data_IF_747866040526
#
_entry.id   IF_747866040526
#
_cell.length_a   1.000
_cell.length_b   1.000
_cell.length_c   1.000
_cell.angle_alpha   90.00
_cell.angle_beta   90.00
_cell.angle_gamma   90.00
#
_symmetry.space_group_name_H-M   'P 1'
#
loop_
_entity.id
_entity.type
_entity.pdbx_description
1 polymer ?
#
# COMPACT_ATOMS: atom_id res chain seq x y z
N UNK A 1 -19.49 8.94 3.80
CA UNK A 1 -18.45 8.91 2.78
C UNK A 1 -19.22 8.54 1.59
N UNK A 2 -20.33 9.63 0.36
CA UNK A 2 -20.18 9.00 -0.71
C UNK A 2 -19.13 9.19 -1.64
N UNK A 3 -17.91 7.97 -1.62
CA UNK A 3 -16.52 8.11 -2.56
C UNK A 3 -17.55 8.55 -3.98
N UNK A 4 -16.40 9.59 -4.71
CA UNK A 4 -16.64 10.09 -6.57
C UNK A 4 -17.39 8.70 -7.09
N UNK A 5 -17.84 8.52 -7.90
CA UNK A 5 -18.41 7.60 -8.18
C UNK A 5 -17.42 6.93 -9.20
N UNK A 6 -17.05 5.00 -8.99
CA UNK A 6 -16.38 4.77 -9.82
C UNK A 6 -14.73 5.05 -9.18
N UNK A 7 -14.31 5.48 -7.86
CA UNK A 7 -13.20 5.62 -7.16
C UNK A 7 -12.94 4.37 -6.82
N UNK A 8 -13.33 3.84 -6.25
CA UNK A 8 -13.02 2.51 -6.21
C UNK A 8 -12.75 1.65 -7.01
N UNK A 9 -13.63 1.45 -8.27
CA UNK A 9 -13.42 0.66 -9.22
C UNK A 9 -12.00 1.50 -9.97
N UNK A 10 -11.33 2.68 -10.08
CA UNK A 10 -10.14 3.13 -10.53
C UNK A 10 -9.47 2.71 -9.88
N UNK A 11 -9.50 2.59 -8.55
CA UNK A 11 -7.93 2.47 -7.58
C UNK A 11 -8.02 1.17 -7.78
N UNK A 12 -8.91 0.09 -7.58
CA UNK A 12 -8.99 -1.61 -8.04
C UNK A 12 -8.12 -1.46 -9.33
N UNK A 13 -8.45 -0.98 -10.27
CA UNK A 13 -7.25 -0.78 -11.61
C UNK A 13 -6.31 -0.30 -11.67
N UNK A 14 -6.01 0.61 -10.86
CA UNK A 14 -4.53 0.51 -10.82
C UNK A 14 -3.32 -0.36 -9.57
N UNK A 15 -4.14 -0.87 -8.82
CA UNK A 15 -3.50 -1.91 -8.17
C UNK A 15 -3.51 -2.79 -9.00
N UNK A 16 -4.44 -3.51 -9.95
CA UNK A 16 -4.48 -4.60 -10.68
C UNK A 16 -2.89 -4.64 -12.08
N UNK A 17 -3.37 -3.69 -12.41
CA UNK A 17 -1.88 -2.55 -12.78
C UNK A 17 -0.52 -2.64 -12.12
N UNK A 18 -0.72 -2.34 -11.23
CA UNK A 18 0.62 -2.83 -10.11
C UNK A 18 1.30 -3.34 -9.57
N UNK A 19 0.17 -4.97 -9.45
CA UNK A 19 0.04 -6.29 -9.40
C UNK A 19 0.66 -7.15 -10.31
N UNK A 20 0.52 -6.58 -11.45
CA UNK A 20 0.88 -7.07 -13.04
C UNK A 20 2.40 -6.65 -13.37
N UNK A 21 2.58 -5.52 -12.85
CA UNK A 21 4.17 -5.33 -12.75
C UNK A 21 4.88 -6.00 -12.15
N UNK A 22 4.62 -6.18 -11.07
CA UNK A 22 5.59 -7.14 -10.17
C UNK A 22 5.36 -8.50 -10.11
N UNK A 23 4.30 -9.31 -11.07
CA UNK A 23 3.74 -10.38 -11.73
C UNK A 23 4.91 -10.76 -12.74
N UNK A 24 5.05 -9.82 -13.41
CA UNK A 24 5.40 -10.30 -15.33
C UNK A 24 6.26 -9.49 -15.45
N UNK A 25 6.41 -8.39 -15.05
CA UNK A 25 7.59 -7.25 -16.03
C UNK A 25 8.70 -7.78 -14.77
N UNK A 26 8.72 -8.09 -13.55
CA UNK A 26 9.44 -8.01 -12.65
C UNK A 26 10.02 -9.96 -12.14
N UNK A 27 9.28 -10.27 -13.09
CA UNK A 27 9.34 -12.25 -13.26
C UNK A 27 10.80 -12.78 -12.74
N UNK A 28 11.44 -11.97 -13.48
CA UNK A 28 13.18 -12.50 -13.03
C UNK A 28 13.59 -12.40 -12.08
N UNK A 29 13.15 -11.09 -11.33
CA UNK A 29 13.28 -10.75 -9.46
C UNK A 29 12.66 -11.37 -8.69
N UNK A 30 11.43 -12.23 -9.28
CA UNK A 30 10.32 -12.63 -7.93
C UNK A 30 11.20 -13.47 -7.10
N UNK A 31 11.98 -14.70 -7.66
CA UNK A 31 12.53 -15.78 -7.06
C UNK A 31 13.42 -15.13 -5.94
N UNK A 32 14.56 -13.65 -5.82
CA UNK A 32 15.29 -13.30 -5.38
C UNK A 32 14.67 -12.30 -4.17
N UNK A 33 13.68 -11.94 -4.39
CA UNK A 33 12.54 -11.64 -3.16
C UNK A 33 11.48 -10.69 -3.34
N UNK A 34 10.88 -9.83 -2.04
CA UNK A 34 9.28 -9.21 -2.41
C UNK A 34 9.63 -8.19 -3.10
N UNK A 35 10.60 -7.16 -3.59
CA UNK A 35 10.26 -6.36 -3.89
C UNK A 35 10.53 -6.09 -5.44
N UNK A 36 10.22 -5.10 -6.18
CA UNK A 36 9.93 -5.03 -7.51
C UNK A 36 11.67 -5.77 -8.37
N UNK A 37 12.60 -5.20 -7.34
CA UNK A 37 13.94 -5.92 -7.76
C UNK A 37 14.19 -6.89 -6.97
N UNK A 38 13.59 -8.22 -6.15
CA UNK A 38 14.04 -9.04 -6.05
C UNK A 38 13.98 -8.46 -4.38
N UNK A 39 15.47 -8.80 -4.05
CA UNK A 39 16.15 -8.58 -3.08
C UNK A 39 16.00 -6.98 -2.37
N UNK A 40 16.52 -6.25 -3.88
CA UNK A 40 16.80 -5.07 -3.67
C UNK A 40 15.58 -3.95 -3.60
N UNK A 41 16.04 -3.22 -2.51
CA UNK A 41 14.73 -1.92 -2.44
C UNK A 41 14.99 -1.22 -3.68
N UNK A 42 13.84 -1.04 -4.37
CA UNK A 42 14.05 0.45 -5.69
C UNK A 42 13.29 1.88 -5.16
N UNK A 43 13.23 2.74 -6.10
CA UNK A 43 12.57 3.80 -6.07
C UNK A 43 11.11 3.58 -6.28
N UNK A 44 10.50 2.05 -7.07
CA UNK A 44 9.20 1.75 -6.85
C UNK A 44 8.83 1.83 -5.45
N UNK A 45 9.65 1.02 -4.42
CA UNK A 45 9.28 0.91 -3.29
C UNK A 45 8.98 1.96 -2.46
N UNK A 46 10.25 2.78 -2.49
CA UNK A 46 10.03 3.97 -2.05
C UNK A 46 9.11 5.17 -1.90
N UNK A 47 8.37 5.16 -3.43
CA UNK A 47 7.40 5.88 -3.90
C UNK A 47 5.86 5.66 -3.76
N UNK A 48 5.71 3.86 -3.73
CA UNK A 48 4.76 3.88 -3.43
C UNK A 48 4.23 3.10 -1.90
N UNK A 49 4.88 2.57 -1.55
CA UNK A 49 5.32 1.80 -0.08
C UNK A 49 4.41 2.71 1.19
N UNK A 50 4.72 4.01 0.92
CA UNK A 50 4.46 4.90 2.15
C UNK A 50 3.28 5.03 2.07
N UNK A 51 2.47 5.11 1.19
CA UNK A 51 0.85 5.15 0.83
C UNK A 51 0.47 4.33 0.95
N UNK A 52 0.58 3.03 0.52
CA UNK A 52 0.27 1.41 0.66
C UNK A 52 0.42 1.19 2.19
N UNK A 53 0.96 1.57 3.04
CA UNK A 53 0.86 1.74 4.70
C UNK A 53 -0.07 2.25 5.07
N UNK A 54 0.08 3.48 4.94
CA UNK A 54 -1.15 4.60 5.50
C UNK A 54 -2.73 4.07 4.93
N UNK A 55 -3.06 3.59 3.80
CA UNK A 55 -4.33 2.70 3.70
C UNK A 55 -4.30 1.65 4.28
N UNK A 56 -3.27 0.72 4.23
CA UNK A 56 -3.48 -0.56 5.80
C UNK A 56 -3.83 -0.13 7.20
N UNK A 57 -3.26 1.40 7.37
CA UNK A 57 -3.87 1.75 8.65
C UNK A 57 -5.41 2.58 8.67
N UNK A 58 -5.70 3.18 7.65
CA UNK A 58 -6.29 4.42 7.30
C UNK A 58 -7.61 3.34 6.87
N UNK A 59 -7.74 3.03 5.68
CA UNK A 59 -9.28 1.93 5.57
C UNK A 59 -9.85 1.53 5.97
N UNK A 60 -9.12 0.29 7.38
CA UNK A 60 -9.37 -0.05 7.96
C UNK A 60 -10.50 0.53 8.77
N UNK A 61 -9.79 1.54 9.40
CA UNK A 61 -10.40 2.44 10.53
C UNK A 61 -11.58 3.07 10.16
N UNK A 62 -12.10 3.46 8.88
CA UNK A 62 -12.65 5.05 8.23
C UNK A 62 -13.41 4.03 7.21
N UNK A 63 -13.19 2.82 6.59
CA UNK A 63 -13.85 2.59 5.49
C UNK A 63 -14.72 0.48 5.94
N UNK A 64 -14.77 0.46 7.91
CA UNK A 64 -15.45 -0.77 8.02
C UNK A 64 -14.83 -1.77 7.80
N UNK A 65 -13.31 -1.67 7.98
CA UNK A 65 -12.45 -3.01 7.88
C UNK A 65 -11.91 -3.27 6.75
N UNK A 66 -12.10 -2.21 5.74
CA UNK A 66 -11.94 -2.37 4.33
C UNK A 66 -10.17 -2.74 4.40
N UNK A 67 -9.88 -3.71 3.54
CA UNK A 67 -8.46 -4.19 3.43
C UNK A 67 -8.21 -3.74 1.70
N UNK A 68 -7.02 -2.90 1.68
CA UNK A 68 -6.66 -2.41 0.39
C UNK A 68 -6.13 -3.84 -0.85
N UNK A 69 -5.20 -4.51 0.10
CA UNK A 69 -4.24 -5.07 -0.44
C UNK A 69 -4.57 -6.87 -0.49
N UNK A 70 -5.67 -6.78 0.20
CA UNK A 70 -6.53 -8.43 0.42
C UNK A 70 -6.19 -9.64 -0.80
N UNK A 71 -6.36 -8.67 -1.85
CA UNK A 71 -6.57 -9.20 -3.65
C UNK A 71 -4.99 -9.71 -4.23
N UNK A 72 -3.94 -8.97 -3.53
CA UNK A 72 -2.69 -7.81 -4.61
C UNK A 72 -1.67 -8.71 -3.34
N UNK A 73 -1.48 -9.72 -3.62
CA UNK A 73 -0.10 -10.99 -3.19
C UNK A 73 1.18 -10.20 -3.13
N UNK A 74 1.76 -10.08 -4.22
CA UNK A 74 2.57 -9.13 -4.45
C UNK A 74 2.89 -7.97 -3.78
N UNK A 75 2.39 -6.99 -4.11
CA UNK A 75 2.25 -5.55 -3.32
C UNK A 75 2.25 -5.87 -2.18
N UNK A 76 1.32 -7.06 -1.40
CA UNK A 76 1.18 -7.18 0.38
C UNK A 76 2.75 -7.69 0.70
N UNK A 77 3.26 -8.34 0.22
CA UNK A 77 4.35 -9.28 0.37
C UNK A 77 5.06 -7.92 0.31
N UNK A 78 5.44 -7.07 -0.88
CA UNK A 78 6.88 -5.79 -0.59
C UNK A 78 6.27 -5.16 0.27
N UNK A 79 4.69 -4.60 0.49
CA UNK A 79 4.66 -3.55 1.62
C UNK A 79 5.31 -4.75 3.26
N UNK A 80 4.93 -5.75 3.80
CA UNK A 80 5.57 -6.18 4.84
C UNK A 80 6.92 -6.01 4.87
N UNK A 81 7.81 -6.90 3.93
CA UNK A 81 8.96 -6.35 3.71
C UNK A 81 9.53 -5.65 4.30
N UNK A 82 9.21 -4.35 3.10
CA UNK A 82 9.59 -2.54 4.02
C UNK A 82 9.08 -2.71 5.19
N UNK A 83 7.78 -2.56 5.56
CA UNK A 83 7.59 -2.75 7.05
C UNK A 83 8.75 -3.28 7.79
N UNK A 84 9.12 -4.16 7.48
CA UNK A 84 10.45 -4.85 8.82
C UNK A 84 11.75 -4.17 8.60
N UNK A 85 12.04 -3.66 7.35
CA UNK A 85 12.97 -2.85 7.59
C UNK A 85 13.36 -1.49 8.82
N UNK A 86 14.70 -1.60 9.52
CA UNK A 86 15.03 -0.50 10.80
C UNK A 86 14.37 0.54 10.05
N UNK A 87 15.47 1.21 9.06
CA UNK A 87 14.61 2.69 8.27
C UNK A 87 13.37 2.73 7.78
N UNK A 88 12.55 1.81 7.63
CA UNK A 88 10.78 1.98 7.53
C UNK A 88 10.76 2.55 9.02
N UNK A 89 10.91 1.90 10.07
CA UNK A 89 10.67 1.39 11.68
C UNK A 89 11.05 3.15 12.43
N UNK A 90 12.05 3.52 11.49
CA UNK A 90 12.56 4.54 12.11
C UNK A 90 11.80 6.25 11.61
N UNK A 91 11.11 5.73 10.47
CA UNK A 91 10.55 7.29 9.79
C UNK A 91 8.36 7.16 10.06
N UNK A 92 8.53 5.48 10.21
CA UNK A 92 6.47 5.56 10.71
C UNK A 92 6.59 6.57 12.01
N UNK A 93 5.02 6.74 11.80
CA UNK A 93 4.34 7.14 12.88
C UNK A 93 3.48 6.33 13.95
N UNK A 94 2.74 6.36 14.55
CA UNK A 94 1.84 5.41 15.56
C UNK A 94 0.74 5.23 14.86
N UNK A 95 -0.16 4.31 14.36
CA UNK A 95 -1.75 4.75 13.94
C UNK A 95 -2.45 5.47 14.12
N UNK A 96 -2.69 6.30 15.19
CA UNK A 96 -2.99 7.34 16.06
C UNK A 96 -2.83 8.84 15.45
N UNK A 97 -1.52 8.80 15.22
CA UNK A 97 -1.46 10.29 14.23
C UNK A 97 -1.31 10.17 13.05
N UNK A 98 -1.72 9.40 12.51
CA UNK A 98 -2.46 9.07 11.31
C UNK A 98 -3.97 8.99 10.90
N UNK A 99 -4.24 8.41 11.73
CA UNK A 99 -5.82 8.53 12.03
C UNK A 99 -6.67 10.05 11.78
N UNK A 100 -5.48 10.74 13.14
CA UNK A 100 -6.06 12.19 13.45
C UNK A 100 -5.85 13.21 12.78
N UNK A 101 -4.41 12.55 12.03
CA UNK A 101 -4.01 13.63 10.61
C UNK A 101 -5.09 13.32 9.52
N UNK A 102 -5.92 12.56 9.22
CA UNK A 102 -6.71 12.15 8.27
C UNK A 102 -8.55 12.41 8.84
N UNK A 103 -8.59 12.91 10.01
CA UNK A 103 -10.14 13.46 10.84
C UNK A 103 -10.62 14.25 9.86
N UNK A 104 -10.01 15.53 9.70
CA UNK A 104 -10.78 16.37 8.88
C UNK A 104 -11.54 16.63 8.16
N UNK A 105 -10.97 15.33 6.84
CA UNK A 105 -11.62 14.67 5.87
C UNK A 105 -12.05 13.42 5.67
N UNK A 106 -12.54 12.69 6.90
CA UNK A 106 -12.93 11.58 7.20
C UNK A 106 -14.53 11.89 7.16
N UNK A 107 -14.85 12.84 7.27
CA UNK A 107 -16.72 13.41 7.51
C UNK A 107 -17.13 14.70 6.07
N UNK A 108 -15.77 14.58 5.27
CA UNK A 108 -16.21 16.01 4.71
C UNK A 108 -17.94 15.88 4.07
N UNK A 109 -18.59 16.77 4.11
CA UNK A 109 -19.67 16.71 3.80
C UNK A 109 -20.60 16.27 2.26
#
# INVERSE_FOLDING_TARGET
MQGRPGAEKSLRAHLTELEQIWRENAKAYRVKGPYLLGDKLSSAEINVIPFLFRFEVLLPHYQNGFQLLADYPLLNAALQAVKARPSFQETIREADFYIKGYEPWSKAP
#
